data_IF_797804445802
#
_entry.id   IF_797804445802
#
_cell.length_a   1.000
_cell.length_b   1.000
_cell.length_c   1.000
_cell.angle_alpha   90.00
_cell.angle_beta   90.00
_cell.angle_gamma   90.00
#
_symmetry.space_group_name_H-M   'P 1'
#
loop_
_entity.id
_entity.type
_entity.pdbx_description
1 polymer ?
#
# COMPACT_ATOMS: atom_id res chain seq x y z
N UNK A 1 15.79 28.98 14.74
CA UNK A 1 16.14 27.84 13.21
C UNK A 1 15.85 26.76 13.73
N UNK A 2 16.34 26.03 14.87
CA UNK A 2 16.30 24.71 15.38
C UNK A 2 15.00 23.95 15.21
N UNK A 3 13.83 24.50 15.41
CA UNK A 3 12.90 23.91 15.01
C UNK A 3 12.51 23.78 13.81
N UNK A 4 12.71 24.10 12.45
CA UNK A 4 12.70 23.65 11.01
C UNK A 4 13.89 22.02 10.69
N UNK A 5 15.01 22.27 11.38
CA UNK A 5 15.87 21.68 11.60
C UNK A 5 15.57 20.06 11.74
N UNK A 6 14.89 20.17 12.94
CA UNK A 6 14.34 19.07 13.67
C UNK A 6 12.98 18.32 12.81
N UNK A 7 12.21 19.44 12.36
CA UNK A 7 11.15 18.73 11.60
C UNK A 7 11.41 18.11 10.28
N UNK A 8 12.65 18.88 9.50
CA UNK A 8 13.19 18.06 8.20
C UNK A 8 13.68 16.62 8.66
N UNK A 9 14.61 16.53 9.54
CA UNK A 9 15.00 15.17 10.20
C UNK A 9 14.78 14.51 10.32
N UNK A 10 13.46 14.58 10.64
CA UNK A 10 11.89 13.60 10.97
C UNK A 10 11.45 13.28 9.44
N UNK A 11 11.19 14.04 9.19
CA UNK A 11 10.56 14.06 7.58
C UNK A 11 11.65 12.84 6.68
N UNK A 12 13.10 13.18 6.77
CA UNK A 12 13.90 11.93 6.22
C UNK A 12 13.46 10.87 6.50
N UNK A 13 13.36 10.47 7.75
CA UNK A 13 13.61 9.19 8.57
C UNK A 13 12.67 8.72 8.38
N UNK A 14 10.98 9.54 8.37
CA UNK A 14 10.36 8.78 8.00
C UNK A 14 10.14 8.29 6.08
N UNK A 15 10.94 8.93 5.17
CA UNK A 15 10.76 9.51 4.36
C UNK A 15 11.71 7.76 3.73
N UNK A 16 13.21 7.86 4.30
CA UNK A 16 14.10 6.28 4.32
C UNK A 16 13.30 5.35 4.76
N UNK A 17 12.87 5.18 5.79
CA UNK A 17 11.95 3.83 5.96
C UNK A 17 10.82 3.52 4.99
N UNK A 18 10.13 4.02 4.46
CA UNK A 18 9.67 4.16 3.13
C UNK A 18 9.94 3.93 2.14
N UNK A 19 11.09 4.31 1.71
CA UNK A 19 11.97 4.03 1.02
C UNK A 19 12.70 2.57 0.79
N UNK A 20 12.71 1.95 2.25
CA UNK A 20 13.75 0.80 2.12
C UNK A 20 12.78 -0.11 2.35
N UNK A 21 11.44 -0.38 2.21
CA UNK A 21 10.31 -1.65 2.70
C UNK A 21 9.63 -1.54 1.79
N UNK A 22 9.35 -2.84 1.17
CA UNK A 22 8.23 -3.31 -0.64
C UNK A 22 7.22 -3.29 0.74
N UNK A 23 6.85 -3.29 1.84
CA UNK A 23 5.52 -3.62 2.67
C UNK A 23 4.34 -2.74 2.90
N UNK A 24 5.15 -1.18 2.61
CA UNK A 24 3.76 -0.69 2.64
C UNK A 24 3.40 -0.61 3.90
N UNK A 25 3.88 0.03 4.55
CA UNK A 25 3.36 0.23 6.04
C UNK A 25 2.64 1.24 6.25
N UNK A 26 1.40 0.62 7.18
CA UNK A 26 1.17 1.79 7.59
C UNK A 26 1.45 2.84 8.92
N UNK A 27 1.04 3.90 9.61
CA UNK A 27 1.31 4.42 10.50
C UNK A 27 1.72 3.92 11.31
N UNK A 28 1.11 3.25 11.86
CA UNK A 28 1.51 2.90 13.46
C UNK A 28 3.06 1.70 13.05
N UNK A 29 3.10 1.29 12.09
CA UNK A 29 4.22 -0.11 12.18
C UNK A 29 5.33 0.91 11.51
N UNK A 30 5.43 2.28 11.02
CA UNK A 30 6.34 3.10 10.50
C UNK A 30 6.77 3.91 11.79
N UNK A 31 5.72 4.23 12.60
CA UNK A 31 6.39 4.87 14.17
C UNK A 31 7.19 4.09 14.77
N UNK A 32 6.64 2.31 14.96
CA UNK A 32 7.71 1.70 15.55
C UNK A 32 8.70 1.61 15.22
N UNK A 33 8.99 1.36 13.74
CA UNK A 33 10.78 1.76 12.90
C UNK A 33 11.34 3.09 13.32
N UNK A 34 10.38 3.74 13.25
CA UNK A 34 10.90 5.06 13.07
C UNK A 34 11.53 5.57 15.27
N UNK A 35 10.87 5.20 16.05
CA UNK A 35 10.89 4.88 17.74
C UNK A 35 12.45 4.08 17.25
N UNK A 36 12.95 3.21 16.78
CA UNK A 36 14.10 2.69 16.89
C UNK A 36 15.58 3.45 16.38
N UNK A 37 15.33 4.55 15.61
CA UNK A 37 15.62 5.43 15.41
C UNK A 37 16.12 6.48 15.51
N UNK A 38 15.30 6.82 16.27
CA UNK A 38 14.16 8.34 16.64
C UNK A 38 14.01 8.30 18.21
N UNK A 39 14.26 7.89 19.51
CA UNK A 39 13.10 7.27 20.63
C UNK A 39 12.02 8.62 20.65
N UNK A 40 12.56 9.98 20.50
CA UNK A 40 11.35 10.74 21.25
C UNK A 40 10.18 11.18 19.81
N UNK A 41 10.39 10.69 18.66
CA UNK A 41 9.34 11.06 17.80
C UNK A 41 7.79 10.37 17.80
N UNK A 42 7.27 11.48 18.09
CA UNK A 42 5.41 10.69 18.26
C UNK A 42 5.00 10.28 16.91
N UNK A 43 3.87 9.82 17.44
CA UNK A 43 2.54 9.17 16.45
C UNK A 43 2.59 10.51 15.79
N UNK A 44 2.02 11.17 16.42
CA UNK A 44 1.13 12.44 16.03
C UNK A 44 2.54 13.11 14.77
N UNK A 45 3.66 13.19 15.42
CA UNK A 45 4.81 13.66 14.29
C UNK A 45 4.52 12.40 12.80
N UNK A 46 4.64 11.20 12.97
CA UNK A 46 4.88 10.23 11.68
C UNK A 46 3.86 10.42 11.03
N UNK A 47 2.34 10.69 11.46
CA UNK A 47 0.90 11.13 10.61
C UNK A 47 1.27 12.57 10.17
N UNK A 48 1.96 13.57 10.65
CA UNK A 48 1.94 14.88 10.07
C UNK A 48 2.97 14.56 9.09
N UNK A 49 4.08 14.36 9.24
CA UNK A 49 5.32 13.81 7.90
C UNK A 49 4.79 12.71 6.66
N UNK A 50 4.27 12.46 6.93
CA UNK A 50 3.64 11.24 5.97
C UNK A 50 2.28 12.12 5.05
N UNK A 51 1.31 13.05 5.65
CA UNK A 51 0.37 13.83 5.36
C UNK A 51 1.20 14.90 4.16
N UNK A 52 2.61 15.50 4.74
CA UNK A 52 3.36 16.18 4.20
C UNK A 52 4.08 15.60 2.84
N UNK A 53 4.65 14.60 3.32
CA UNK A 53 5.33 13.64 1.84
C UNK A 53 4.25 13.59 0.71
N UNK A 54 2.88 13.05 1.01
CA UNK A 54 1.63 12.82 0.21
C UNK A 54 1.24 14.29 -0.32
N UNK A 55 1.08 15.27 0.40
CA UNK A 55 0.52 16.19 -0.34
C UNK A 55 2.13 16.59 -1.24
N UNK A 56 3.19 16.75 -1.05
CA UNK A 56 4.18 17.26 -1.72
C UNK A 56 4.49 15.92 -3.39
N UNK A 57 3.49 14.96 -2.80
CA UNK A 57 3.84 13.99 -4.14
C UNK A 57 4.95 13.12 -3.88
N UNK A 58 5.63 13.32 -3.28
CA UNK A 58 7.02 12.44 -2.41
C UNK A 58 6.62 11.00 -2.56
N UNK A 59 5.34 10.67 -1.86
CA UNK A 59 4.73 9.28 -1.49
C UNK A 59 3.31 9.23 -2.20
N UNK A 60 2.58 8.28 -2.32
CA UNK A 60 1.46 8.09 -2.41
C UNK A 60 0.44 6.90 -0.88
N UNK A 61 -1.11 7.33 -0.85
CA UNK A 61 -1.50 6.53 0.00
C UNK A 61 -2.01 5.97 -0.73
N UNK A 62 -2.43 4.49 0.02
CA UNK A 62 -2.94 3.34 -1.05
C UNK A 62 -4.16 3.45 0.21
N UNK A 63 -5.64 3.49 -0.15
CA UNK A 63 -6.77 3.34 0.21
C UNK A 63 -6.82 2.35 -0.06
N UNK A 64 -7.29 0.91 1.06
CA UNK A 64 -7.66 -0.26 0.89
C UNK A 64 -9.29 -0.81 1.61
N UNK A 65 -9.32 -1.56 1.08
CA UNK A 65 -10.78 -1.58 1.44
C UNK A 65 -11.56 -2.42 3.21
N UNK A 66 -9.82 -2.14 3.74
CA UNK A 66 -9.57 -2.22 5.52
C UNK A 66 -9.68 -1.36 6.33
N UNK A 67 -9.91 0.01 5.43
CA UNK A 67 -9.99 1.00 5.41
C UNK A 67 -8.73 1.91 6.75
N UNK A 68 -8.03 1.21 6.42
CA UNK A 68 -6.30 1.15 7.05
C UNK A 68 -5.67 2.01 5.79
N UNK A 69 -5.06 3.00 5.66
CA UNK A 69 -4.11 3.79 5.34
C UNK A 69 -2.41 3.21 5.23
N UNK A 70 -2.15 2.27 3.87
CA UNK A 70 -1.04 2.30 3.81
C UNK A 70 -0.31 3.37 2.99
N UNK A 71 1.31 3.32 3.29
CA UNK A 71 1.67 4.43 2.29
C UNK A 71 2.82 3.60 1.64
N UNK A 72 3.18 4.54 0.66
CA UNK A 72 4.20 3.95 -0.61
C UNK A 72 5.27 4.94 -1.35
N UNK A 73 6.57 4.67 -1.28
CA UNK A 73 7.67 5.51 -1.94
C UNK A 73 7.60 5.86 -3.32
N UNK A 74 7.18 4.11 -3.78
CA UNK A 74 7.32 3.74 -5.48
C UNK A 74 6.10 4.47 -6.13
N UNK A 75 6.67 5.68 -6.83
CA UNK A 75 5.48 6.44 -7.12
C UNK A 75 5.71 5.84 -9.33
N UNK A 76 6.41 4.85 -9.49
CA UNK A 76 6.06 4.16 -10.48
C UNK A 76 4.63 3.36 -10.98
N UNK A 77 4.16 3.52 -11.81
CA UNK A 77 2.85 2.44 -12.22
C UNK A 77 3.49 1.14 -11.67
N UNK A 78 2.81 0.26 -10.59
CA UNK A 78 2.62 -0.89 -10.40
C UNK A 78 1.80 -1.55 -9.31
N UNK A 79 1.28 -2.59 -9.46
CA UNK A 79 0.23 -3.79 -8.93
C UNK A 79 0.94 -3.93 -7.53
N UNK A 80 -0.76 -4.08 -6.41
CA UNK A 80 -0.20 -4.44 -5.03
C UNK A 80 -1.13 -5.83 -4.99
N UNK A 81 -0.34 -6.62 -4.19
CA UNK A 81 -1.29 -8.14 -3.55
C UNK A 81 -1.59 -7.43 -2.05
N UNK A 82 -3.21 -7.25 -1.14
CA UNK A 82 -3.23 -7.73 -0.28
C UNK A 82 -3.48 -9.28 0.52
N UNK A 83 -3.03 -9.58 1.45
CA UNK A 83 -2.99 -10.53 2.44
C UNK A 83 -4.16 -10.38 3.03
N UNK A 84 -5.27 -11.22 2.88
CA UNK A 84 -6.99 -10.96 3.76
C UNK A 84 -6.97 -11.61 4.92
N UNK A 85 -5.37 -12.37 5.52
CA UNK A 85 -5.38 -13.14 6.67
C UNK A 85 -4.06 -12.68 7.81
N UNK A 86 -3.25 -11.96 7.29
CA UNK A 86 -2.16 -11.06 7.77
C UNK A 86 -2.29 -9.06 7.50
N UNK A 87 -3.25 -8.98 6.54
CA UNK A 87 -3.43 -7.12 6.31
C UNK A 87 -1.90 -6.53 5.54
N UNK A 88 -1.09 -7.64 5.13
CA UNK A 88 0.06 -7.47 4.85
C UNK A 88 -0.11 -6.75 2.94
N UNK A 89 -0.07 -5.56 2.84
CA UNK A 89 0.69 -5.34 1.04
C UNK A 89 1.99 -5.37 0.69
N UNK A 90 1.92 -6.10 -0.38
CA UNK A 90 3.27 -6.70 -1.33
C UNK A 90 2.67 -5.78 -2.69
N UNK A 91 4.00 -5.44 -3.42
CA UNK A 91 4.31 -5.22 -4.80
C UNK A 91 3.91 -6.47 -5.64
N UNK A 92 3.11 -6.52 -6.78
CA UNK A 92 3.55 -7.17 -7.43
C UNK A 92 3.75 -6.86 -8.64
N UNK A 93 4.88 -7.80 -9.03
CA UNK A 93 5.63 -7.10 -10.35
C UNK A 93 5.14 -7.81 -11.45
N UNK A 94 4.16 -7.08 -11.99
CA UNK A 94 3.35 -7.38 -13.72
C UNK A 94 4.30 -6.67 -14.42
N UNK A 95 4.66 -7.24 -15.67
CA UNK A 95 5.17 -6.70 -16.74
C UNK A 95 4.78 -5.18 -16.88
N UNK A 96 5.12 -4.19 -17.10
CA UNK A 96 5.12 -2.79 -16.24
C UNK A 96 4.17 -2.16 -18.29
N UNK A 97 4.37 -2.90 -18.93
CA UNK A 97 3.17 -2.38 -19.79
C UNK A 97 2.37 -2.34 -19.80
N UNK A 98 1.28 -0.50 -19.74
CA UNK A 98 -0.15 -1.06 -19.55
C UNK A 98 -0.22 -2.04 -20.54
N UNK A 99 -1.88 -2.37 -19.80
CA UNK A 99 -2.64 -3.23 -21.04
C UNK A 99 -3.40 -2.72 -22.75
N UNK A 100 -2.96 -3.59 -23.27
CA UNK A 100 -3.50 -3.27 -24.48
C UNK A 100 -4.91 -2.50 -24.40
N UNK A 101 -5.48 -2.61 -25.14
CA UNK A 101 -6.48 -1.71 -25.82
C UNK A 101 -7.75 -2.98 -25.71
N UNK A 102 -6.66 -4.29 -26.93
CA UNK A 102 -8.11 -5.48 -26.80
C UNK A 102 -7.94 -6.12 -25.09
N UNK A 103 -7.41 -5.67 -24.53
CA UNK A 103 -6.64 -6.42 -22.72
C UNK A 103 -8.09 -5.83 -21.79
N UNK A 104 -8.10 -4.25 -21.68
CA UNK A 104 -8.54 -3.54 -21.50
C UNK A 104 -10.47 -3.88 -21.73
N UNK A 105 -10.43 -3.80 -23.20
CA UNK A 105 -12.26 -4.36 -23.39
C UNK A 105 -12.72 -5.42 -22.77
N UNK A 106 -11.34 -6.57 -23.05
CA UNK A 106 -12.14 -7.90 -22.63
C UNK A 106 -11.95 -7.92 -21.21
N UNK A 107 -11.22 -7.48 -20.02
CA UNK A 107 -11.03 -7.37 -19.08
C UNK A 107 -11.98 -6.66 -18.28
N UNK A 108 -11.84 -5.27 -18.36
CA UNK A 108 -13.11 -3.99 -17.76
C UNK A 108 -13.67 -3.49 -18.77
N UNK A 109 -14.49 -3.95 -19.84
CA UNK A 109 -15.12 -3.51 -20.79
C UNK A 109 -15.22 -2.08 -21.64
N UNK A 110 -13.78 -1.78 -20.83
CA UNK A 110 -13.90 -0.05 -22.03
C UNK A 110 -13.40 -0.57 -23.44
N UNK A 111 -14.24 0.23 -24.19
CA UNK A 111 -13.72 0.25 -25.68
C UNK A 111 -13.10 1.66 -25.90
N UNK A 112 -12.41 1.60 -27.02
CA UNK A 112 -11.66 2.35 -27.66
C UNK A 112 -12.56 3.47 -28.56
N UNK A 113 -13.75 2.71 -28.85
CA UNK A 113 -14.27 3.83 -29.69
C UNK A 113 -14.95 5.08 -28.73
N UNK A 114 -15.44 4.41 -27.54
CA UNK A 114 -15.45 5.35 -26.27
C UNK A 114 -15.11 6.55 -26.30
N UNK A 115 -13.89 6.95 -26.65
CA UNK A 115 -12.97 7.95 -26.63
C UNK A 115 -12.15 8.10 -25.43
N UNK A 116 -12.27 7.01 -24.97
CA UNK A 116 -11.12 6.75 -23.13
C UNK A 116 -9.48 6.89 -23.69
N UNK A 117 -8.68 7.48 -23.20
CA UNK A 117 -7.50 7.88 -23.21
C UNK A 117 -7.02 7.33 -21.57
N UNK A 118 -6.50 6.01 -21.92
CA UNK A 118 -5.61 5.24 -20.43
C UNK A 118 -4.26 5.83 -20.40
N UNK A 119 -4.56 6.80 -19.51
CA UNK A 119 -2.94 7.12 -18.80
C UNK A 119 -1.94 6.27 -17.43
N UNK A 120 -2.49 5.35 -16.90
CA UNK A 120 -1.99 4.37 -16.06
C UNK A 120 -3.38 3.28 -15.68
N UNK A 121 -2.87 1.86 -15.49
CA UNK A 121 -3.90 1.02 -14.83
C UNK A 121 -2.72 0.60 -12.98
N UNK A 122 -3.53 0.29 -12.18
CA UNK A 122 -3.75 -0.04 -10.98
C UNK A 122 -4.74 -1.21 -10.93
N UNK A 123 -4.09 -2.29 -10.21
CA UNK A 123 -5.15 -3.91 -9.81
C UNK A 123 -4.36 -4.40 -8.62
N UNK A 124 -5.45 -3.92 -7.66
CA UNK A 124 -5.36 -4.57 -6.26
C UNK A 124 -5.71 -6.13 -6.27
N UNK A 125 -4.87 -7.03 -6.16
CA UNK A 125 -5.21 -8.82 -6.08
C UNK A 125 -5.55 -8.48 -4.34
N UNK A 126 -6.44 -9.07 -4.20
CA UNK A 126 -7.11 -9.56 -2.77
C UNK A 126 -7.03 -11.43 -2.52
N UNK A 127 -6.40 -11.61 -1.55
CA UNK A 127 -5.83 -13.60 -1.24
C UNK A 127 -4.72 -13.50 0.23
N UNK A 128 -4.51 -14.99 0.20
CA UNK A 128 -3.81 -15.16 1.25
C UNK A 128 -2.13 -15.06 0.76
N UNK A 129 -1.14 -14.59 1.34
CA UNK A 129 0.05 -14.78 0.67
C UNK A 129 0.88 -15.89 1.37
N UNK A 130 1.68 -16.10 0.86
CA UNK A 130 2.66 -17.70 0.82
C UNK A 130 2.65 -17.95 2.28
N UNK A 131 3.28 -16.66 2.79
CA UNK A 131 3.13 -16.98 4.65
C UNK A 131 1.95 -17.28 5.79
N UNK A 132 0.92 -17.26 5.28
CA UNK A 132 -0.43 -17.40 5.39
C UNK A 132 -0.86 -18.52 4.82
N UNK A 133 -0.40 -19.16 3.49
CA UNK A 133 -1.13 -19.88 2.84
C UNK A 133 -1.15 -21.18 3.28
N UNK A 134 -0.04 -21.76 4.31
CA UNK A 134 0.01 -22.99 5.25
C UNK A 134 -0.66 -23.12 5.96
N UNK A 135 -1.48 -22.30 6.49
CA UNK A 135 -2.28 -22.13 7.31
C UNK A 135 -3.90 -22.64 7.05
N UNK A 136 -4.02 -23.88 6.91
CA UNK A 136 -5.24 -24.04 6.64
C UNK A 136 -5.77 -24.04 8.02
N UNK A 137 -7.04 -24.45 7.94
CA UNK A 137 -7.43 -24.38 9.62
C UNK A 137 -7.41 -25.64 10.04
N UNK A 138 -7.51 -26.02 10.95
CA UNK A 138 -7.22 -27.51 11.68
C UNK A 138 -8.25 -28.55 10.98
N UNK A 139 -9.36 -27.88 10.71
CA UNK A 139 -10.62 -29.15 9.89
C UNK A 139 -10.64 -29.25 8.18
N UNK A 140 -9.38 -28.06 7.94
CA UNK A 140 -8.99 -28.70 6.41
C UNK A 140 -10.44 -27.33 5.62
N UNK A 141 -11.04 -26.65 6.20
CA UNK A 141 -12.14 -25.84 5.48
C UNK A 141 -11.08 -24.75 4.63
N UNK A 142 -11.50 -24.60 3.06
CA UNK A 142 -11.00 -23.18 2.87
C UNK A 142 -11.64 -22.06 2.96
N UNK A 143 -10.82 -21.04 3.80
CA UNK A 143 -11.25 -19.42 3.78
C UNK A 143 -12.06 -19.31 2.56
N UNK A 144 -13.28 -19.07 3.03
CA UNK A 144 -13.87 -18.19 1.79
C UNK A 144 -14.54 -17.36 2.35
N UNK A 145 -14.44 -16.24 2.12
CA UNK A 145 -14.52 -14.65 2.05
C UNK A 145 -16.56 -14.68 2.72
N UNK A 146 -16.86 -14.41 3.81
CA UNK A 146 -18.30 -13.88 4.04
C UNK A 146 -18.80 -13.04 2.74
N UNK A 147 -19.40 -13.14 3.02
CA UNK A 147 -20.52 -12.69 1.61
C UNK A 147 -20.78 -10.89 1.89
N UNK A 148 -20.46 -10.45 3.00
CA UNK A 148 -20.89 -8.94 3.54
C UNK A 148 -20.19 -7.99 3.31
N UNK A 149 -18.73 -8.83 3.27
CA UNK A 149 -17.67 -8.10 3.11
C UNK A 149 -17.32 -7.09 4.37
N UNK A 150 -17.19 -7.65 5.32
CA UNK A 150 -16.80 -7.47 6.74
C UNK A 150 -15.65 -8.59 7.04
N UNK A 151 -14.47 -8.07 7.13
CA UNK A 151 -13.45 -8.57 7.52
C UNK A 151 -13.09 -8.35 9.03
N UNK A 152 -13.30 -9.78 9.97
CA UNK A 152 -13.05 -9.63 11.24
C UNK A 152 -11.36 -9.80 11.26
N UNK A 153 -10.86 -8.57 11.87
CA UNK A 153 -9.66 -8.06 12.48
C UNK A 153 -9.31 -9.03 13.63
#
# INVERSE_FOLDING_TARGET
MENNTRQTRQRAVVLDLLKNTTSHPNAAALYDEARRVMPNISLGTVYRNLRLLEQSGTIRKLVLNSGVEHFDADLRPHHHFVCRSCGRVLDVGLNSELPSEKELEKCCGMRAEEGFEVESAEVIFYGVCPSCGGRRDSDGTEWLPEKDGNYRI
#
